data_IF_131622264677
#
_entry.id   IF_131622264677
#
_cell.length_a   1.000
_cell.length_b   1.000
_cell.length_c   1.000
_cell.angle_alpha   90.00
_cell.angle_beta   90.00
_cell.angle_gamma   90.00
#
_symmetry.space_group_name_H-M   'P 1'
#
loop_
_entity.id
_entity.type
_entity.pdbx_description
1 polymer ?
#
# COMPACT_ATOMS: atom_id res chain seq x y z
N UNK A 1 -9.01 -0.01 27.27
CA UNK A 1 -9.17 0.99 26.44
C UNK A 1 -10.60 0.81 25.91
N UNK A 2 -11.26 1.76 26.52
CA UNK A 2 -12.49 1.98 25.83
C UNK A 2 -12.81 1.62 24.20
N UNK A 3 -14.03 1.51 24.01
CA UNK A 3 -14.39 1.04 22.44
C UNK A 3 -14.00 2.85 21.69
N UNK A 4 -14.37 3.81 22.46
CA UNK A 4 -14.31 5.49 21.74
C UNK A 4 -12.65 5.42 21.19
N UNK A 5 -11.62 5.35 22.16
CA UNK A 5 -10.24 5.68 22.07
C UNK A 5 -10.18 4.74 20.85
N UNK A 6 -10.20 3.09 20.58
CA UNK A 6 -10.15 2.21 19.39
C UNK A 6 -11.07 2.87 18.30
N UNK A 7 -11.95 3.30 18.23
CA UNK A 7 -12.18 3.64 17.09
C UNK A 7 -11.53 5.06 16.55
N UNK A 8 -10.85 6.16 17.59
CA UNK A 8 -10.28 7.25 17.38
C UNK A 8 -9.21 6.79 16.59
N UNK A 9 -8.60 5.81 16.84
CA UNK A 9 -7.10 5.47 16.79
C UNK A 9 -7.33 4.77 15.48
N UNK A 10 -8.01 3.75 14.98
CA UNK A 10 -8.46 3.61 13.83
C UNK A 10 -9.14 4.58 12.63
N UNK A 11 -9.63 5.50 13.29
CA UNK A 11 -9.60 6.73 12.50
C UNK A 11 -8.04 7.37 12.28
N UNK A 12 -7.24 7.70 12.61
CA UNK A 12 -6.12 8.12 12.68
C UNK A 12 -5.76 7.43 11.94
N UNK A 13 -5.07 6.05 12.09
CA UNK A 13 -4.01 5.03 10.92
C UNK A 13 -4.64 5.00 9.82
N UNK A 14 -6.47 4.79 9.26
CA UNK A 14 -6.98 5.16 8.33
C UNK A 14 -6.56 6.51 7.59
N UNK A 15 -6.46 8.33 8.19
CA UNK A 15 -5.94 8.81 7.14
C UNK A 15 -4.36 9.15 7.26
N UNK A 16 -3.51 8.14 8.10
CA UNK A 16 -2.51 8.37 8.10
C UNK A 16 -2.30 7.51 6.51
N UNK A 17 -2.74 6.00 6.76
CA UNK A 17 -2.48 5.13 5.45
C UNK A 17 -3.23 6.01 3.95
N UNK A 18 -4.11 6.28 4.10
CA UNK A 18 -4.70 7.37 3.16
C UNK A 18 -3.86 8.51 2.76
N UNK A 19 -3.13 9.39 3.37
CA UNK A 19 -1.62 10.25 3.24
C UNK A 19 -0.79 9.36 2.18
N UNK A 20 -0.34 8.36 2.82
CA UNK A 20 0.52 7.37 2.06
C UNK A 20 0.31 7.03 0.82
N UNK A 21 -0.80 6.32 0.69
CA UNK A 21 -1.39 5.19 -0.17
C UNK A 21 -1.73 6.16 -1.43
N UNK A 22 -2.19 7.27 -0.98
CA UNK A 22 -3.46 8.27 -2.37
C UNK A 22 -2.79 9.42 -2.66
N UNK A 23 -2.80 10.38 -1.21
CA UNK A 23 -2.26 11.77 -1.41
C UNK A 23 -0.24 11.91 -1.93
N UNK A 24 0.14 11.35 -1.32
CA UNK A 24 1.71 11.34 -2.04
C UNK A 24 1.57 10.76 -3.36
N UNK A 25 1.39 9.50 -3.78
CA UNK A 25 1.32 8.85 -5.10
C UNK A 25 0.72 10.02 -6.31
N UNK A 26 -0.71 9.76 -5.78
CA UNK A 26 -1.59 11.11 -7.08
C UNK A 26 -0.51 12.52 -6.72
N UNK A 27 0.30 12.88 -6.18
CA UNK A 27 1.36 14.47 -6.15
C UNK A 27 1.90 14.11 -7.07
N UNK A 28 2.34 12.92 -6.43
CA UNK A 28 4.03 12.38 -7.46
C UNK A 28 3.62 12.61 -9.10
N UNK A 29 2.49 11.65 -9.17
CA UNK A 29 2.51 11.52 -10.79
C UNK A 29 1.94 12.84 -11.19
N UNK A 30 1.06 13.18 -10.60
CA UNK A 30 0.52 15.01 -11.03
C UNK A 30 2.11 15.81 -11.85
N UNK A 31 3.05 15.60 -10.71
CA UNK A 31 4.02 16.55 -10.91
C UNK A 31 5.28 15.76 -11.59
N UNK A 32 4.72 14.11 -12.26
CA UNK A 32 5.87 13.88 -13.28
C UNK A 32 4.85 13.85 -14.70
N UNK A 33 3.36 14.12 -14.03
CA UNK A 33 2.75 14.76 -15.88
C UNK A 33 3.50 15.59 -16.37
N UNK A 34 3.39 16.72 -15.88
CA UNK A 34 3.97 17.98 -16.47
C UNK A 34 5.42 18.42 -16.58
N UNK A 35 5.92 17.00 -15.94
CA UNK A 35 7.60 17.61 -16.18
C UNK A 35 7.90 17.79 -17.33
N UNK A 36 8.57 18.70 -17.79
CA UNK A 36 9.45 19.30 -18.53
C UNK A 36 10.94 19.59 -18.21
N UNK A 37 12.07 18.75 -18.60
CA UNK A 37 13.28 19.20 -18.08
C UNK A 37 13.66 19.57 -19.74
N UNK A 38 14.70 20.68 -19.46
CA UNK A 38 15.39 21.20 -20.46
C UNK A 38 15.04 21.07 -22.13
N UNK A 39 13.26 21.35 -22.23
CA UNK A 39 12.67 21.95 -23.17
C UNK A 39 12.30 20.73 -23.82
N UNK A 40 12.40 19.26 -23.21
CA UNK A 40 11.88 18.06 -23.82
C UNK A 40 10.49 17.24 -22.68
N UNK A 41 9.55 17.72 -23.33
CA UNK A 41 8.32 16.66 -22.69
C UNK A 41 8.45 15.89 -22.07
N UNK A 42 9.08 15.45 -20.79
CA UNK A 42 9.45 13.38 -20.02
C UNK A 42 7.58 13.87 -19.81
N UNK A 43 6.42 14.09 -19.82
CA UNK A 43 5.18 13.36 -19.15
C UNK A 43 4.91 12.04 -19.56
N UNK A 44 3.98 11.68 -18.80
CA UNK A 44 3.45 10.63 -18.86
C UNK A 44 1.74 11.07 -19.45
N UNK A 45 1.52 10.09 -20.50
CA UNK A 45 0.44 10.28 -21.52
C UNK A 45 -0.60 10.29 -20.57
N UNK A 46 -2.11 11.02 -21.12
CA UNK A 46 -2.59 11.23 -20.80
C UNK A 46 -3.83 9.85 -20.15
N UNK A 47 -3.55 8.96 -20.86
CA UNK A 47 -4.17 7.24 -20.81
C UNK A 47 -3.20 6.61 -19.54
N UNK A 48 -1.96 6.49 -19.61
CA UNK A 48 -1.24 6.15 -18.32
C UNK A 48 -1.73 6.86 -17.22
N UNK A 49 -1.62 8.18 -17.33
CA UNK A 49 -1.87 8.46 -15.78
C UNK A 49 -3.36 8.66 -15.14
N UNK A 50 -4.55 8.19 -15.62
CA UNK A 50 -5.71 7.90 -15.65
C UNK A 50 -5.28 6.56 -15.10
N UNK A 51 -5.08 5.55 -16.04
CA UNK A 51 -4.48 4.47 -15.48
C UNK A 51 -3.83 4.25 -13.94
N UNK A 52 -3.15 5.05 -13.60
CA UNK A 52 -2.30 4.65 -12.82
C UNK A 52 -3.01 5.22 -11.15
N UNK A 53 -3.72 6.87 -11.55
CA UNK A 53 -4.61 7.01 -10.66
C UNK A 53 -5.73 6.25 -10.57
N UNK A 54 -6.18 5.46 -11.35
CA UNK A 54 -7.29 4.93 -11.27
C UNK A 54 -6.85 3.51 -10.09
N UNK A 55 -6.23 3.09 -10.39
CA UNK A 55 -5.24 1.88 -9.04
C UNK A 55 -4.90 2.63 -7.87
N UNK A 56 -4.24 3.93 -8.33
CA UNK A 56 -3.61 4.39 -7.09
C UNK A 56 -5.05 4.26 -5.91
N UNK A 57 -6.15 5.41 -6.44
CA UNK A 57 -6.93 5.35 -5.40
C UNK A 57 -7.80 4.28 -4.85
N UNK A 58 -8.17 3.56 -6.01
CA UNK A 58 -8.92 2.10 -5.51
C UNK A 58 -8.47 1.37 -4.79
N UNK A 59 -6.99 1.05 -4.83
CA UNK A 59 -6.30 0.01 -3.79
C UNK A 59 -5.79 0.65 -2.32
N UNK A 60 -5.21 1.99 -2.85
CA UNK A 60 -5.20 2.96 -1.68
C UNK A 60 -6.63 3.33 -0.58
N UNK A 61 -7.40 2.88 -1.14
CA UNK A 61 -9.03 3.44 -0.73
C UNK A 61 -8.93 1.86 0.58
N UNK A 62 -9.15 0.64 -0.63
CA UNK A 62 -8.90 -0.71 0.21
C UNK A 62 -8.03 -0.63 1.47
N UNK A 63 -6.88 -0.50 1.32
CA UNK A 63 -5.41 -0.34 2.30
C UNK A 63 -5.90 0.74 3.66
N UNK A 64 -6.54 1.92 3.34
CA UNK A 64 -7.46 2.66 4.37
C UNK A 64 -7.76 2.20 4.95
N UNK A 65 -9.12 1.53 4.45
CA UNK A 65 -10.45 0.58 4.72
C UNK A 65 -9.72 -0.15 6.13
N UNK A 66 -8.89 -1.36 5.67
CA UNK A 66 -8.33 -2.25 6.19
C UNK A 66 -7.16 -1.84 7.77
N UNK A 67 -6.66 -0.73 7.37
CA UNK A 67 -6.36 0.33 7.96
C UNK A 67 -7.16 0.31 9.34
N UNK A 68 -8.20 1.21 9.51
CA UNK A 68 -9.16 1.40 10.03
C UNK A 68 -9.73 0.20 10.83
N UNK A 69 -10.15 -0.83 10.14
CA UNK A 69 -10.03 -1.91 10.77
C UNK A 69 -9.19 -2.80 11.79
N UNK A 70 -7.62 -2.65 11.12
CA UNK A 70 -6.64 -3.61 11.89
C UNK A 70 -6.45 -2.92 13.37
N UNK A 71 -6.64 -1.20 13.39
CA UNK A 71 -6.36 -0.49 14.46
C UNK A 71 -7.29 -0.23 15.57
N UNK A 72 -8.53 -0.20 15.21
CA UNK A 72 -9.58 -0.15 15.59
C UNK A 72 -10.14 -1.62 16.43
N UNK A 73 -9.31 -2.42 15.89
CA UNK A 73 -8.87 -3.87 16.87
C UNK A 73 -8.67 -3.87 18.00
N UNK A 74 -8.83 -4.80 19.47
CA UNK A 74 -8.11 -5.03 20.19
C UNK A 74 -7.13 -5.59 19.95
N UNK A 75 -5.58 -5.18 21.18
CA UNK A 75 -4.24 -5.54 20.65
C UNK A 75 -3.83 -7.30 20.33
N UNK A 76 -4.83 -8.01 21.27
CA UNK A 76 -4.65 -9.40 20.62
C UNK A 76 -5.92 -10.05 20.50
N UNK A 77 -6.63 -9.90 19.47
CA UNK A 77 -7.79 -10.15 18.91
C UNK A 77 -7.66 -11.02 17.65
N UNK A 78 -8.49 -11.99 17.35
CA UNK A 78 -8.18 -12.72 15.96
C UNK A 78 -8.71 -11.73 14.72
N UNK A 79 -9.05 -11.22 14.66
CA UNK A 79 -10.16 -9.66 14.20
C UNK A 79 -8.86 -8.94 13.88
N UNK A 80 -8.27 -8.68 14.53
CA UNK A 80 -7.12 -8.44 14.37
C UNK A 80 -5.71 -8.51 13.30
N UNK A 81 -5.87 -10.27 13.42
CA UNK A 81 -4.91 -10.48 13.11
C UNK A 81 -5.27 -11.24 11.23
N UNK A 82 -6.39 -11.06 11.00
CA UNK A 82 -7.16 -11.01 10.08
C UNK A 82 -7.48 -10.17 9.11
N UNK A 83 -7.57 -8.57 9.92
CA UNK A 83 -7.60 -8.22 8.98
C UNK A 83 -6.18 -7.36 8.67
N UNK A 84 -5.58 -7.39 9.44
CA UNK A 84 -3.65 -7.31 9.21
C UNK A 84 -2.87 -7.87 7.72
N UNK A 85 -3.40 -9.32 8.21
CA UNK A 85 -3.28 -10.11 7.01
C UNK A 85 -4.21 -9.97 5.53
N UNK A 86 -5.06 -9.49 5.74
CA UNK A 86 -6.07 -8.73 4.60
C UNK A 86 -5.31 -7.62 3.95
N UNK A 87 -5.13 -6.83 4.94
CA UNK A 87 -4.44 -5.59 4.46
C UNK A 87 -2.93 -5.55 3.71
N UNK A 88 -2.38 -6.76 3.88
CA UNK A 88 -0.87 -7.23 3.44
C UNK A 88 -1.06 -7.56 1.95
N UNK A 89 -1.79 -8.54 2.04
CA UNK A 89 -2.36 -8.67 0.79
C UNK A 89 -2.93 -7.61 0.05
N UNK A 90 -3.71 -6.63 0.38
CA UNK A 90 -4.01 -5.84 -0.57
C UNK A 90 -2.99 -4.62 -1.09
N UNK A 91 -1.74 -4.42 -0.31
CA UNK A 91 -0.48 -3.75 0.00
C UNK A 91 0.41 -4.80 -1.40
N UNK A 92 -0.21 -5.92 -1.36
CA UNK A 92 0.89 -6.26 -2.50
C UNK A 92 -0.09 -6.49 -3.75
N UNK A 93 -1.38 -6.07 -3.88
CA UNK A 93 -1.79 -6.45 -5.23
C UNK A 93 -1.80 -4.33 -5.35
N UNK A 94 -1.98 -3.51 -4.37
CA UNK A 94 -1.41 -2.30 -5.04
C UNK A 94 0.13 -2.01 -5.87
N UNK A 95 0.94 -2.79 -5.11
CA UNK A 95 2.44 -3.08 -5.82
C UNK A 95 1.91 -3.65 -7.18
N UNK A 96 1.61 -4.79 -7.62
CA UNK A 96 1.25 -5.28 -8.49
C UNK A 96 0.38 -4.34 -9.45
N UNK A 97 -0.85 -3.43 -8.88
CA UNK A 97 -1.52 -2.73 -9.80
C UNK A 97 -0.11 -1.06 -10.49
N UNK A 98 0.81 -1.15 -9.96
CA UNK A 98 1.79 -0.41 -11.09
C UNK A 98 2.40 -1.13 -11.70
N UNK A 99 2.90 -2.69 -12.01
CA UNK A 99 2.94 -3.72 -12.91
C UNK A 99 1.73 -3.46 -14.05
N UNK A 100 0.75 -3.56 -13.62
CA UNK A 100 -0.48 -4.05 -14.81
C UNK A 100 -0.97 -2.34 -15.55
N UNK A 101 -0.46 -1.26 -14.48
CA UNK A 101 -0.69 -0.01 -15.09
C UNK A 101 0.66 0.62 -16.27
N UNK A 102 1.47 0.07 -16.57
CA UNK A 102 2.61 0.27 -17.51
C UNK A 102 3.65 0.94 -16.36
N UNK A 103 2.87 1.45 -15.07
CA UNK A 103 4.11 2.60 -14.64
C UNK A 103 5.34 1.79 -14.79
N UNK A 104 5.52 0.62 -14.66
CA UNK A 104 6.92 -0.36 -14.86
C UNK A 104 7.57 0.58 -15.97
N UNK A 105 7.59 0.57 -16.83
CA UNK A 105 8.02 1.47 -17.85
C UNK A 105 7.90 2.48 -18.40
N UNK A 106 8.33 3.90 -18.10
CA UNK A 106 8.54 5.40 -18.15
C UNK A 106 8.94 5.49 -19.21
N UNK A 107 8.32 5.18 -20.79
CA UNK A 107 9.10 5.74 -22.11
C UNK A 107 8.59 7.16 -21.86
N UNK A 108 10.14 7.78 -21.88
CA UNK A 108 10.35 9.20 -22.30
C UNK A 108 10.60 9.15 -24.00
N UNK A 109 9.97 10.45 -24.45
CA UNK A 109 10.01 10.82 -26.12
C UNK A 109 11.09 11.79 -25.93
N UNK A 110 12.22 11.44 -26.75
CA UNK A 110 13.15 12.83 -26.71
C UNK A 110 13.25 13.04 -28.45
N UNK A 111 12.17 14.09 -28.38
CA UNK A 111 12.21 14.90 -29.68
C UNK A 111 13.28 15.32 -30.44
N UNK A 112 14.24 16.27 -29.17
CA UNK A 112 14.96 16.41 -29.88
C UNK A 112 16.38 15.43 -30.47
N UNK A 113 16.62 14.21 -29.90
CA UNK A 113 17.23 13.36 -30.62
C UNK A 113 17.19 11.82 -31.31
N UNK A 114 15.59 12.33 -31.50
CA UNK A 114 15.06 10.94 -32.33
C UNK A 114 15.04 10.00 -31.25
N UNK A 115 15.59 9.31 -29.97
CA UNK A 115 15.68 8.60 -29.02
C UNK A 115 14.59 8.02 -28.00
N UNK A 116 14.63 7.21 -27.58
CA UNK A 116 13.48 6.72 -26.31
C UNK A 116 14.80 6.35 -25.79
N UNK A 117 14.66 7.08 -24.34
CA UNK A 117 15.13 6.55 -22.57
C UNK A 117 13.82 5.73 -22.23
N UNK A 118 13.52 4.38 -21.74
CA UNK A 118 12.98 3.70 -21.16
C UNK A 118 13.64 3.63 -19.43
N UNK A 119 12.78 4.01 -18.55
CA UNK A 119 13.06 3.83 -17.22
C UNK A 119 12.64 2.57 -17.14
N UNK A 120 12.97 1.15 -16.45
CA UNK A 120 12.46 0.30 -16.46
C UNK A 120 12.18 -0.15 -14.52
N UNK A 121 11.56 0.44 -14.10
CA UNK A 121 11.27 0.15 -12.66
C UNK A 121 10.78 -1.18 -11.86
N UNK A 122 10.62 -2.58 -12.82
CA UNK A 122 10.08 -3.46 -12.54
C UNK A 122 11.48 -4.68 -11.57
N UNK A 123 12.46 -3.93 -11.45
CA UNK A 123 13.28 -4.40 -10.53
C UNK A 123 13.07 -3.66 -8.99
N UNK A 124 12.89 -2.83 -9.26
CA UNK A 124 12.45 -2.09 -7.71
C UNK A 124 11.07 -2.96 -7.41
N UNK A 125 10.27 -2.33 -7.93
CA UNK A 125 8.87 -3.23 -7.41
C UNK A 125 8.83 -5.20 -7.24
N UNK A 126 9.84 -5.83 -8.17
CA UNK A 126 10.08 -7.19 -7.46
C UNK A 126 10.90 -7.13 -5.79
N UNK A 127 11.48 -6.16 -5.59
CA UNK A 127 12.03 -6.56 -4.11
C UNK A 127 11.28 -5.88 -3.31
N UNK A 128 10.52 -5.11 -3.35
CA UNK A 128 9.14 -4.67 -2.76
C UNK A 128 8.22 -5.44 -2.64
N UNK A 129 8.45 -6.66 -3.62
CA UNK A 129 6.94 -7.83 -3.61
C UNK A 129 7.87 -8.86 -2.75
N UNK A 130 9.31 -8.81 -2.74
CA UNK A 130 9.65 -9.72 -1.67
C UNK A 130 9.73 -9.56 -0.37
N UNK A 131 9.62 -8.39 0.09
CA UNK A 131 9.85 -7.66 1.21
C UNK A 131 8.08 -8.03 1.90
N UNK A 132 7.02 -7.82 1.10
CA UNK A 132 5.85 -8.11 1.21
C UNK A 132 6.04 -9.54 1.49
N UNK A 133 6.41 -10.26 0.81
CA UNK A 133 6.18 -11.86 0.70
C UNK A 133 6.39 -12.14 1.92
N UNK A 134 7.46 -11.49 2.85
CA UNK A 134 8.31 -12.31 4.23
C UNK A 134 7.60 -11.73 5.29
N UNK A 135 6.57 -10.76 4.78
CA UNK A 135 5.89 -9.87 5.70
C UNK A 135 4.40 -10.88 6.30
N UNK A 136 4.10 -11.64 5.08
CA UNK A 136 3.29 -12.17 5.04
C UNK A 136 3.38 -13.77 5.61
N UNK A 137 4.68 -13.94 5.41
CA UNK A 137 4.95 -15.20 6.50
C UNK A 137 4.97 -14.84 7.90
N UNK A 138 5.76 -14.00 8.18
CA UNK A 138 5.28 -13.49 9.63
C UNK A 138 4.06 -13.48 9.95
N UNK A 139 3.31 -12.61 9.48
CA UNK A 139 1.78 -12.40 9.36
C UNK A 139 0.99 -13.80 10.27
N UNK A 140 1.52 -14.68 8.71
CA UNK A 140 1.04 -16.24 9.30
C UNK A 140 0.79 -17.01 10.50
N UNK A 141 2.38 -16.47 10.44
CA UNK A 141 3.21 -17.20 11.91
C UNK A 141 2.27 -16.63 13.17
N UNK A 142 1.91 -15.22 13.05
CA UNK A 142 1.56 -14.76 14.19
C UNK A 142 0.34 -14.80 14.57
N UNK A 143 -0.57 -15.33 13.32
CA UNK A 143 -1.66 -15.82 13.28
C UNK A 143 -2.16 -16.92 13.59
N UNK A 144 -1.18 -17.77 13.51
CA UNK A 144 -0.73 -19.57 14.28
C UNK A 144 -0.81 -19.64 15.34
N UNK A 145 0.22 -18.66 16.19
CA UNK A 145 0.70 -17.99 17.08
C UNK A 145 -0.63 -18.15 18.05
N UNK A 146 -1.45 -17.24 17.54
CA UNK A 146 -2.73 -16.53 18.70
C UNK A 146 -3.21 -17.44 18.65
N UNK A 147 -3.33 -18.39 17.60
CA UNK A 147 -4.81 -19.37 17.69
C UNK A 147 -4.25 -20.90 18.43
N UNK A 148 -3.17 -21.12 18.86
CA UNK A 148 -2.59 -22.06 19.42
C UNK A 148 -2.73 -21.78 20.76
N UNK A 149 -1.85 -20.25 20.92
CA UNK A 149 -1.95 -19.60 22.56
C UNK A 149 -2.77 -18.98 23.08
N UNK A 150 -4.28 -19.33 22.44
CA UNK A 150 -5.25 -18.82 23.07
C UNK A 150 -5.64 -18.63 23.99
N UNK A 151 -5.52 -19.61 25.13
CA UNK A 151 -6.13 -19.89 26.34
C UNK A 151 -5.32 -19.50 27.17
N UNK A 152 -3.81 -19.41 27.21
CA UNK A 152 -2.44 -18.73 27.80
C UNK A 152 -2.98 -17.49 28.29
N UNK A 153 -3.01 -16.89 26.48
CA UNK A 153 -3.75 -15.37 26.61
C UNK A 153 -4.78 -14.88 26.88
N UNK A 154 -5.62 -15.59 27.29
CA UNK A 154 -6.78 -15.43 27.87
C UNK A 154 -6.91 -15.55 29.15
N UNK A 155 -5.67 -16.39 29.84
CA UNK A 155 -5.66 -16.51 31.66
C UNK A 155 -5.08 -15.39 31.95
N UNK A 156 -3.79 -14.84 30.94
CA UNK A 156 -2.96 -13.15 31.63
C UNK A 156 -3.90 -12.15 31.38
N UNK A 157 -4.71 -12.07 30.94
CA UNK A 157 -5.97 -10.80 30.97
C UNK A 157 -6.80 -10.79 31.79
N UNK A 158 -6.83 -12.02 33.19
CA UNK A 158 -8.19 -11.99 33.87
C UNK A 158 -7.51 -11.70 35.53
N UNK A 159 -6.22 -11.58 35.03
CA UNK A 159 -5.02 -11.48 36.32
C UNK A 159 -4.30 -9.77 36.27
N UNK A 160 -4.44 -9.07 35.10
CA UNK A 160 -4.22 -7.61 35.11
C UNK A 160 -5.69 -7.08 35.21
#
# INVERSE_FOLDING_TARGET
>A
MGARKNILKGFLFMLGYAGFTIIVPYLTFSYIRDLTIAGIDLGLTQEGYRTIIFWVVAFGLLISGFAFFTYSSPKQSIRKGVFALIQIIVNCMYLWSYKFSGATTVNFEIIAYNGFVSINLQQLILVYMGIYFLTIAIKIYDLVDFTINRDKIRKMRRED
#
